data_IF_868196721254
#
_entry.id   IF_868196721254
#
_cell.length_a   1.000
_cell.length_b   1.000
_cell.length_c   1.000
_cell.angle_alpha   90.00
_cell.angle_beta   90.00
_cell.angle_gamma   90.00
#
_symmetry.space_group_name_H-M   'P 1'
#
loop_
_entity.id
_entity.type
_entity.pdbx_description
1 polymer ?
#
# COMPACT_ATOMS: atom_id res chain seq x y z
N UNK A 1 -3.10 12.65 -31.06
CA UNK A 1 -3.54 13.42 -29.92
C UNK A 1 -3.47 12.53 -28.91
N UNK A 2 -2.36 13.64 -28.13
CA UNK A 2 -1.96 12.61 -26.99
C UNK A 2 -3.59 13.07 -25.98
N UNK A 3 -4.34 12.01 -25.19
CA UNK A 3 -5.33 12.20 -24.62
C UNK A 3 -4.36 13.07 -23.06
N UNK A 4 -4.57 13.90 -22.45
CA UNK A 4 -4.00 14.28 -21.19
C UNK A 4 -4.87 13.43 -20.14
N UNK A 5 -4.14 12.31 -19.54
CA UNK A 5 -4.74 11.63 -18.47
C UNK A 5 -5.38 12.21 -17.41
N UNK A 6 -6.51 12.56 -17.01
CA UNK A 6 -6.96 13.31 -15.94
C UNK A 6 -6.24 12.52 -15.06
N UNK A 7 -5.58 13.28 -14.09
CA UNK A 7 -5.12 12.83 -12.80
C UNK A 7 -6.52 13.15 -11.76
N UNK A 8 -6.93 11.58 -11.00
CA UNK A 8 -8.14 11.69 -10.26
C UNK A 8 -6.77 11.64 -8.71
N UNK A 9 -7.59 12.57 -7.63
CA UNK A 9 -6.43 12.41 -6.12
C UNK A 9 -7.89 11.83 -5.35
N UNK A 10 -7.44 11.19 -4.79
CA UNK A 10 -8.09 10.80 -3.46
C UNK A 10 -7.14 10.94 -2.33
N UNK A 11 -8.45 11.31 -1.15
CA UNK A 11 -7.63 11.95 -0.35
C UNK A 11 -7.52 10.56 0.83
N UNK A 12 -6.37 10.72 1.52
CA UNK A 12 -6.50 10.16 2.73
C UNK A 12 -6.87 9.48 3.65
N UNK A 13 -7.88 10.62 3.91
CA UNK A 13 -8.81 11.02 4.93
C UNK A 13 -10.22 10.07 4.35
N UNK A 14 -10.72 10.35 3.18
CA UNK A 14 -11.58 9.90 2.73
C UNK A 14 -11.62 8.06 2.66
N UNK A 15 -10.13 7.76 2.12
CA UNK A 15 -10.12 5.93 2.44
C UNK A 15 -10.31 5.91 3.71
N UNK A 16 -9.57 6.46 4.73
CA UNK A 16 -9.47 6.03 5.81
C UNK A 16 -11.28 6.21 6.81
N UNK A 17 -11.73 7.23 6.39
CA UNK A 17 -12.80 7.57 7.03
C UNK A 17 -14.41 6.20 6.29
N UNK A 18 -13.78 5.71 5.17
CA UNK A 18 -14.78 4.61 4.21
C UNK A 18 -14.60 3.37 5.49
N UNK A 19 -13.16 2.81 5.62
CA UNK A 19 -12.86 1.86 6.06
C UNK A 19 -13.31 1.57 7.60
N UNK A 20 -13.22 3.15 8.02
CA UNK A 20 -13.77 3.50 9.78
C UNK A 20 -14.91 2.99 9.79
N UNK A 21 -15.78 3.64 8.64
CA UNK A 21 -17.01 3.21 8.50
C UNK A 21 -17.86 1.80 8.24
N UNK A 22 -16.97 1.26 7.70
CA UNK A 22 -17.25 -0.11 6.89
C UNK A 22 -16.83 -1.23 8.19
N UNK A 23 -15.91 -0.70 8.86
CA UNK A 23 -15.59 -2.02 9.73
C UNK A 23 -15.88 -1.50 10.92
N UNK A 24 -16.46 -0.55 11.50
CA UNK A 24 -16.82 0.29 12.69
C UNK A 24 -16.31 0.51 13.72
N UNK A 25 -15.11 0.46 13.30
CA UNK A 25 -13.71 1.19 13.54
C UNK A 25 -13.25 3.02 13.92
N UNK A 26 -13.16 3.22 14.71
CA UNK A 26 -12.36 4.84 14.83
C UNK A 26 -11.53 5.21 13.80
N UNK A 27 -11.50 6.14 12.96
CA UNK A 27 -10.89 6.80 12.13
C UNK A 27 -9.40 6.82 12.63
N UNK A 28 -9.29 7.27 13.69
CA UNK A 28 -8.03 7.61 15.05
C UNK A 28 -7.09 5.66 15.09
N UNK A 29 -8.10 5.05 15.01
CA UNK A 29 -7.08 3.24 15.04
C UNK A 29 -7.34 3.14 13.58
N UNK A 30 -7.98 3.43 12.78
CA UNK A 30 -7.67 2.87 11.12
C UNK A 30 -6.36 3.64 10.63
N UNK A 31 -6.75 4.70 11.12
CA UNK A 31 -5.33 5.24 10.67
C UNK A 31 -3.82 4.93 11.08
N UNK A 32 -3.63 4.89 12.12
CA UNK A 32 -2.78 4.34 12.80
C UNK A 32 -2.25 2.59 12.44
N UNK A 33 -3.38 1.76 11.95
CA UNK A 33 -3.33 0.64 11.23
C UNK A 33 -2.53 0.85 9.99
N UNK A 34 -2.93 1.42 9.01
CA UNK A 34 -2.66 1.90 7.59
C UNK A 34 -1.48 2.57 7.73
N UNK A 35 -1.02 3.52 8.55
CA UNK A 35 0.08 3.35 9.04
C UNK A 35 1.15 2.83 9.16
N UNK A 36 0.98 2.28 10.52
CA UNK A 36 1.86 1.08 10.71
C UNK A 36 2.10 -0.12 9.89
N UNK A 37 1.21 -0.65 9.28
CA UNK A 37 1.00 -1.47 7.81
C UNK A 37 2.11 -0.93 6.42
N UNK A 38 1.69 0.53 6.57
CA UNK A 38 2.82 0.61 5.26
C UNK A 38 4.31 0.59 5.70
N UNK A 39 4.15 1.65 6.77
CA UNK A 39 5.78 1.67 7.32
C UNK A 39 6.27 0.23 7.35
N UNK A 40 5.88 -0.83 7.99
CA UNK A 40 6.38 -2.20 7.77
C UNK A 40 7.11 -2.77 6.47
N UNK A 41 5.19 -2.73 5.44
CA UNK A 41 6.42 -2.47 3.94
C UNK A 41 7.58 -2.42 3.52
N UNK A 42 7.68 -0.63 4.00
CA UNK A 42 8.45 -0.15 3.71
C UNK A 42 9.83 -0.77 4.47
N UNK A 43 9.80 -0.68 5.52
CA UNK A 43 11.19 -1.33 6.10
C UNK A 43 11.18 -2.79 5.45
N UNK A 44 10.75 -3.56 5.27
CA UNK A 44 11.16 -4.52 5.00
C UNK A 44 11.62 -4.62 3.13
N UNK A 45 10.64 -3.38 2.39
CA UNK A 45 11.92 -3.55 1.35
C UNK A 45 13.42 -2.58 1.28
N UNK A 46 13.24 -1.61 2.02
CA UNK A 46 14.24 -0.97 2.22
C UNK A 46 15.62 -2.19 2.33
N UNK A 47 15.35 -3.39 3.37
CA UNK A 47 16.06 -4.78 3.94
C UNK A 47 16.02 -5.26 2.53
N UNK A 48 16.06 -4.82 1.23
CA UNK A 48 16.25 -5.71 -0.19
C UNK A 48 15.15 -6.90 0.20
N UNK A 49 13.91 -6.53 0.87
CA UNK A 49 13.34 -8.24 0.38
C UNK A 49 11.97 -7.66 -0.40
N UNK A 50 11.19 -8.63 -0.83
CA UNK A 50 9.72 -8.66 -1.69
C UNK A 50 8.80 -8.60 -0.61
N UNK A 51 7.70 -7.88 -1.37
CA UNK A 51 6.70 -8.14 -0.18
C UNK A 51 5.46 -8.34 -0.71
N UNK A 52 4.95 -9.50 -0.93
CA UNK A 52 3.92 -10.13 -1.54
C UNK A 52 1.97 -9.61 -1.27
N UNK A 53 1.61 -8.94 -1.48
CA UNK A 53 0.40 -8.84 -1.05
C UNK A 53 -1.06 -9.61 -2.00
N UNK A 54 -1.69 -10.51 -1.99
CA UNK A 54 -2.47 -11.46 -2.50
C UNK A 54 -3.19 -9.91 -2.44
N UNK A 55 -4.26 -9.71 -4.01
CA UNK A 55 -4.99 -9.31 -4.32
C UNK A 55 -4.62 -7.72 -4.50
N UNK A 56 -3.51 -7.24 -4.45
CA UNK A 56 -2.70 -6.08 -4.11
C UNK A 56 -1.63 -6.07 -5.22
N UNK A 57 -0.56 -6.64 -4.98
CA UNK A 57 0.70 -7.32 -5.96
C UNK A 57 1.85 -7.39 -4.81
N UNK A 58 3.02 -6.87 -5.68
CA UNK A 58 4.28 -6.98 -5.42
C UNK A 58 5.20 -5.75 -5.09
N UNK A 59 5.60 -5.37 -3.56
CA UNK A 59 6.22 -4.49 -3.20
C UNK A 59 8.09 -5.21 -3.20
N UNK A 60 8.65 -3.80 -4.05
CA UNK A 60 10.49 -3.83 -4.16
C UNK A 60 11.07 -2.94 -3.92
N UNK A 61 12.28 -3.01 -3.89
CA UNK A 61 13.32 -1.26 -3.83
C UNK A 61 13.59 -1.40 -5.63
N UNK A 62 13.30 -0.39 -6.08
CA UNK A 62 13.59 -0.11 -7.50
C UNK A 62 14.56 0.91 -7.19
N UNK A 63 15.78 0.77 -7.54
CA UNK A 63 16.70 2.03 -7.80
C UNK A 63 16.61 3.08 -9.08
N UNK A 64 16.56 4.37 -8.78
CA UNK A 64 16.01 5.59 -10.06
C UNK A 64 17.88 5.37 -10.64
N UNK A 65 17.55 5.99 -11.54
CA UNK A 65 18.78 6.29 -12.54
C UNK A 65 19.93 7.39 -11.92
N UNK A 66 19.52 7.67 -10.93
CA UNK A 66 19.68 9.37 -10.06
C UNK A 66 20.20 8.83 -8.55
N UNK A 67 20.29 7.51 -8.76
CA UNK A 67 21.05 6.98 -7.18
C UNK A 67 20.37 7.26 -6.33
N UNK A 68 19.19 7.67 -5.98
CA UNK A 68 17.96 7.31 -5.41
C UNK A 68 17.56 6.44 -5.30
N UNK A 69 17.26 6.01 -4.11
CA UNK A 69 16.33 4.64 -3.30
C UNK A 69 14.95 5.04 -3.22
N UNK A 70 14.50 4.23 -4.61
CA UNK A 70 12.87 4.18 -4.52
C UNK A 70 12.49 3.23 -4.34
N UNK A 71 10.97 3.01 -3.67
CA UNK A 71 9.89 1.67 -3.44
C UNK A 71 9.35 1.85 -4.62
N UNK A 72 9.46 0.76 -5.57
CA UNK A 72 8.72 1.11 -6.36
C UNK A 72 8.11 -0.49 -6.46
N UNK A 73 6.59 -0.73 -6.75
CA UNK A 73 5.44 -2.29 -7.52
C UNK A 73 6.77 -2.39 -8.73
N UNK A 74 6.76 -3.74 -8.62
CA UNK A 74 7.11 -4.37 -9.91
C UNK A 74 6.41 -5.61 -9.99
N UNK A 75 5.43 -4.98 -10.91
CA UNK A 75 4.75 -5.72 -11.88
C UNK A 75 3.11 -6.58 -11.08
N UNK A 76 2.03 -6.74 -11.63
CA UNK A 76 0.71 -7.46 -11.14
C UNK A 76 0.92 -8.63 -12.25
N UNK A 77 1.42 -8.70 -13.28
CA UNK A 77 1.38 -10.00 -13.98
C UNK A 77 2.05 -11.19 -13.58
N UNK A 78 1.68 -12.22 -13.32
CA UNK A 78 2.54 -13.64 -12.34
C UNK A 78 3.79 -13.73 -13.31
N UNK A 79 4.65 -13.70 -12.82
CA UNK A 79 6.16 -14.26 -12.76
C UNK A 79 7.45 -13.52 -12.06
N UNK A 80 8.01 -13.41 -10.82
CA UNK A 80 9.17 -14.39 -10.77
C UNK A 80 9.48 -14.87 -9.44
N UNK A 81 10.23 -15.62 -9.50
CA UNK A 81 10.48 -16.47 -8.01
C UNK A 81 12.12 -15.48 -7.67
N UNK A 82 11.94 -15.09 -6.28
CA UNK A 82 13.56 -15.08 -5.94
C UNK A 82 12.93 -14.75 -3.97
N UNK A 83 13.78 -15.82 -3.43
CA UNK A 83 13.70 -15.71 -2.20
C UNK A 83 13.71 -14.71 -0.87
N UNK A 84 12.75 -14.95 -0.46
CA UNK A 84 12.71 -13.95 0.85
C UNK A 84 11.22 -12.98 0.68
N UNK A 85 10.34 -14.17 0.22
CA UNK A 85 8.86 -13.19 0.01
C UNK A 85 8.24 -13.26 2.03
N UNK A 86 7.79 -11.93 2.26
CA UNK A 86 6.96 -12.10 3.32
C UNK A 86 5.77 -11.47 3.12
N UNK A 87 4.86 -12.56 3.60
CA UNK A 87 2.88 -12.62 3.42
C UNK A 87 2.23 -11.67 4.34
N UNK A 88 0.99 -11.40 3.53
CA UNK A 88 0.15 -10.46 4.50
C UNK A 88 -0.15 -11.00 5.70
N UNK A 89 -0.52 -12.30 6.00
CA UNK A 89 -0.05 -13.13 7.29
C UNK A 89 0.88 -12.24 8.22
N UNK A 90 1.94 -12.16 7.97
CA UNK A 90 3.42 -12.03 9.10
C UNK A 90 3.17 -10.52 8.97
N UNK A 91 2.64 -9.69 8.16
CA UNK A 91 2.36 -8.05 8.21
C UNK A 91 1.10 -7.89 8.90
N UNK A 92 0.12 -8.39 9.14
CA UNK A 92 -0.83 -8.71 10.22
C UNK A 92 -0.35 -9.02 11.66
N UNK A 93 0.61 -9.51 11.69
CA UNK A 93 0.87 -10.28 12.89
C UNK A 93 2.25 -9.13 13.24
N UNK A 94 2.91 -8.61 12.51
CA UNK A 94 3.80 -7.21 12.84
C UNK A 94 2.95 -6.21 13.46
N UNK A 95 1.63 -5.83 12.59
CA UNK A 95 1.01 -4.77 12.77
C UNK A 95 0.60 -4.67 14.21
N UNK A 96 0.01 -6.35 14.58
CA UNK A 96 -0.74 -6.33 15.83
C UNK A 96 0.12 -6.28 16.89
N UNK A 97 0.99 -6.96 16.89
CA UNK A 97 1.94 -6.82 17.84
C UNK A 97 2.91 -5.16 18.12
N UNK A 98 2.64 -4.38 16.92
CA UNK A 98 3.73 -3.31 17.10
C UNK A 98 2.67 -2.37 17.77
N UNK A 99 0.95 -2.45 17.32
CA UNK A 99 -0.14 -1.84 17.91
C UNK A 99 -0.93 -2.07 19.17
N UNK A 100 -0.27 -3.28 20.02
CA UNK A 100 -1.54 -3.70 20.63
C UNK A 100 -2.32 -4.17 20.18
N UNK A 101 -2.91 -4.47 19.05
CA UNK A 101 -4.79 -4.59 18.43
C UNK A 101 -4.59 -6.25 18.58
N UNK A 102 -6.11 -6.62 18.20
CA UNK A 102 -6.29 -7.69 17.99
C UNK A 102 -5.90 -8.11 16.18
N UNK A 103 -5.61 -9.51 15.95
CA UNK A 103 -5.13 -9.74 14.96
C UNK A 103 -5.91 -10.00 13.90
N UNK A 104 -7.65 -9.73 14.03
CA UNK A 104 -8.69 -10.20 13.36
C UNK A 104 -8.93 -8.33 12.89
N UNK A 105 -9.24 -7.70 13.98
CA UNK A 105 -8.92 -5.95 13.42
C UNK A 105 -8.00 -6.10 12.42
N UNK A 106 -7.12 -5.97 12.84
CA UNK A 106 -5.83 -5.74 11.89
C UNK A 106 -6.24 -5.79 10.46
N UNK A 107 -6.21 -7.32 10.50
CA UNK A 107 -6.74 -8.10 9.22
C UNK A 107 -8.34 -7.70 8.25
N UNK A 108 -9.07 -7.42 9.52
CA UNK A 108 -10.26 -6.33 8.82
C UNK A 108 -9.80 -4.70 7.64
N UNK A 109 -9.33 -4.57 8.82
CA UNK A 109 -8.73 -2.92 8.28
C UNK A 109 -7.62 -3.17 6.86
N UNK A 110 -6.94 -4.23 7.06
CA UNK A 110 -5.66 -4.22 5.73
C UNK A 110 -6.63 -5.11 4.74
N UNK A 111 -7.62 -5.71 5.21
CA UNK A 111 -8.12 -6.25 4.03
C UNK A 111 -9.03 -5.10 3.24
N UNK A 112 -9.83 -4.30 3.79
CA UNK A 112 -10.86 -3.02 3.28
C UNK A 112 -10.09 -2.24 2.89
N UNK A 113 -8.82 -1.91 2.82
CA UNK A 113 -7.56 -1.13 2.33
C UNK A 113 -7.53 -1.92 1.00
N UNK A 114 -6.75 -2.37 1.58
CA UNK A 114 -6.20 -3.49 -0.35
C UNK A 114 -7.51 -3.66 -1.15
N UNK A 115 -8.84 -4.02 -0.85
CA UNK A 115 -10.17 -4.31 -1.73
C UNK A 115 -10.13 -2.79 -2.03
N UNK A 116 -10.32 -2.16 -1.58
CA UNK A 116 -10.69 -0.23 -2.18
C UNK A 116 -9.14 -0.22 -2.92
N UNK A 117 -8.04 -0.51 -2.96
CA UNK A 117 -6.78 0.01 -3.69
C UNK A 117 -6.99 -0.96 -4.92
N UNK A 118 -7.42 -1.96 -5.07
CA UNK A 118 -7.53 -2.83 -6.06
C UNK A 118 -9.17 -2.82 -7.21
N UNK A 119 -9.54 -1.73 -6.10
CA UNK A 119 -11.11 -1.33 -6.71
C UNK A 119 -10.95 0.06 -7.84
N UNK A 120 -9.63 0.93 -7.55
CA UNK A 120 -9.44 2.19 -8.08
C UNK A 120 -9.69 1.99 -9.65
N UNK A 121 -10.12 2.38 -10.45
CA UNK A 121 -10.78 2.62 -12.13
C UNK A 121 -9.31 3.18 -12.56
N UNK A 122 -9.21 1.89 -13.82
CA UNK A 122 -8.09 1.58 -14.77
C UNK A 122 -7.99 3.24 -15.64
N UNK A 123 -8.76 3.72 -15.79
CA UNK A 123 -8.84 4.62 -16.98
C UNK A 123 -8.30 6.09 -16.39
N UNK A 124 -7.67 6.09 -15.44
CA UNK A 124 -6.85 7.54 -15.24
C UNK A 124 -5.94 6.97 -14.24
N UNK A 125 -5.00 7.74 -13.96
CA UNK A 125 -3.61 8.20 -12.94
C UNK A 125 -4.43 8.27 -11.69
N UNK A 126 -4.33 7.53 -10.79
CA UNK A 126 -4.91 7.71 -9.63
C UNK A 126 -3.72 7.64 -8.14
N UNK A 127 -3.93 9.14 -7.82
CA UNK A 127 -2.77 9.19 -6.79
C UNK A 127 -3.49 9.61 -5.66
N UNK A 128 -2.88 9.12 -4.57
CA UNK A 128 -3.14 8.56 -3.03
C UNK A 128 -2.06 9.33 -2.28
N UNK A 129 -2.51 10.69 -1.77
CA UNK A 129 -0.81 11.25 -0.54
C UNK A 129 -1.43 10.90 0.72
N UNK A 130 -0.26 10.12 1.16
CA UNK A 130 -0.28 10.17 2.91
C UNK A 130 0.32 11.04 3.57
N UNK A 131 -0.28 12.03 3.98
CA UNK A 131 0.52 13.27 4.07
C UNK A 131 2.15 13.19 5.10
N UNK A 132 2.24 11.84 5.34
CA UNK A 132 3.52 11.99 6.70
C UNK A 132 3.88 10.43 5.99
N UNK A 133 4.04 9.89 5.07
CA UNK A 133 4.06 8.74 4.78
C UNK A 133 4.74 8.34 3.39
N UNK A 134 4.24 9.10 2.42
CA UNK A 134 4.76 9.05 0.59
C UNK A 134 3.42 9.42 -0.16
N UNK A 135 3.15 9.30 -1.36
CA UNK A 135 2.44 8.69 -2.41
C UNK A 135 2.25 7.56 -2.86
N UNK A 136 0.93 6.90 -2.85
CA UNK A 136 0.62 5.77 -4.00
C UNK A 136 0.01 6.40 -5.53
N UNK A 137 0.81 6.26 -6.38
CA UNK A 137 0.02 6.34 -7.82
C UNK A 137 -0.42 5.13 -8.43
N UNK A 138 -1.26 5.10 -8.62
CA UNK A 138 -2.23 3.91 -9.30
C UNK A 138 -2.90 4.08 -10.43
N UNK A 139 -2.22 2.94 -11.67
CA UNK A 139 -2.57 3.21 -13.07
C UNK A 139 -1.89 1.81 -13.72
N UNK A 140 -3.25 1.59 -14.52
CA UNK A 140 -2.90 0.45 -15.29
C UNK A 140 -2.79 -1.01 -14.18
N UNK A 141 -3.50 -1.05 -13.24
CA UNK A 141 -3.70 -2.11 -12.14
C UNK A 141 -2.43 -1.98 -11.19
N UNK A 142 -1.31 -1.08 -11.60
CA UNK A 142 0.14 -1.11 -11.05
C UNK A 142 0.23 -0.18 -9.79
N UNK A 143 0.59 -0.28 -9.11
CA UNK A 143 0.60 1.07 -7.81
C UNK A 143 2.10 1.14 -8.06
N UNK A 144 2.72 2.72 -7.48
CA UNK A 144 4.01 3.03 -6.99
C UNK A 144 3.77 4.33 -6.01
N UNK A 145 4.68 3.33 -5.17
CA UNK A 145 4.60 3.93 -3.36
C UNK A 145 6.02 4.50 -3.85
N UNK A 146 6.01 5.99 -3.58
CA UNK A 146 6.98 6.74 -3.35
C UNK A 146 6.96 7.64 -1.98
N UNK A 147 7.91 7.10 -1.10
CA UNK A 147 8.07 7.22 0.08
C UNK A 147 8.74 8.92 0.20
N UNK A 148 8.31 9.97 1.07
CA UNK A 148 8.91 10.91 1.26
C UNK A 148 10.26 10.80 1.78
N UNK A 149 11.07 11.89 1.28
CA UNK A 149 12.89 11.88 2.18
C UNK A 149 12.57 12.50 3.40
#
# INVERSE_FOLDING_TARGET
MRRSLKLLEIRERDLVRDISNEEEVSISKVRRIVETFLISIKNQVLLGKRVRIKGLGTFSLQQSFEGRSRVCFVDISDEFDLDTEMLRSDLVNLVSLKENLSKSLVDRVVRSLIYRLHRIENTSETKIVFKDFGTFVIKDRHIQYTPFD
#
